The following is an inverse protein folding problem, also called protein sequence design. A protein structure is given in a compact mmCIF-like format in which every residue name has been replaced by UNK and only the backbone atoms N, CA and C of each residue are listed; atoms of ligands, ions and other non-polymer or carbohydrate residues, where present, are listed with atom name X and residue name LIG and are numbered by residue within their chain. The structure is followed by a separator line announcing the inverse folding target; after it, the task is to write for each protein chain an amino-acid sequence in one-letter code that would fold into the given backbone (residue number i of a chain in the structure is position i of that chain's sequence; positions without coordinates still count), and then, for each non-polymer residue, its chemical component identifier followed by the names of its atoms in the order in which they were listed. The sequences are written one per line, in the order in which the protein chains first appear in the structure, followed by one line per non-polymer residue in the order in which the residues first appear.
data_IF_889421724965
#
_entry.id   IF_889421724965
#
_cell.length_a   1.000
_cell.length_b   1.000
_cell.length_c   1.000
_cell.angle_alpha   90.00
_cell.angle_beta   90.00
_cell.angle_gamma   90.00
#
_symmetry.space_group_name_H-M   'P 1'
#
loop_
_entity.id
_entity.type
_entity.pdbx_description
1 polymer ?
#
# COMPACT_ATOMS: atom_id res chain seq x y z
N UNK A 1 4.75 23.57 -11.33
CA UNK A 1 3.95 22.81 -10.68
C UNK A 1 2.57 22.31 -12.03
N UNK A 2 1.80 21.42 -11.86
CA UNK A 2 1.06 21.24 -12.17
C UNK A 2 -0.77 21.38 -10.94
N UNK A 3 -1.32 22.22 -11.08
CA UNK A 3 -2.22 21.97 -9.81
C UNK A 3 -3.48 21.19 -10.13
N UNK A 4 -3.73 20.90 -11.21
CA UNK A 4 -4.52 19.42 -11.24
C UNK A 4 -4.08 18.30 -11.44
N UNK A 5 -2.97 17.50 -11.23
CA UNK A 5 -2.62 16.81 -11.02
C UNK A 5 -1.89 16.73 -10.00
N UNK A 6 -1.39 17.67 -9.02
CA UNK A 6 -1.69 18.15 -7.56
C UNK A 6 -2.71 17.66 -7.06
N UNK A 7 -4.03 18.55 -7.51
CA UNK A 7 -5.04 18.23 -6.67
C UNK A 7 -6.05 16.80 -6.64
N UNK A 8 -5.18 16.25 -8.23
CA UNK A 8 -5.70 14.72 -8.19
C UNK A 8 -5.30 14.01 -7.17
N UNK A 9 -3.51 13.73 -7.56
CA UNK A 9 -3.18 13.06 -7.00
C UNK A 9 -3.52 12.81 -5.09
N UNK A 10 -3.54 14.02 -4.49
CA UNK A 10 -4.06 14.29 -3.11
C UNK A 10 -5.28 13.68 -2.50
N UNK A 11 -6.38 13.60 -3.88
CA UNK A 11 -7.62 13.28 -3.70
C UNK A 11 -7.73 11.72 -3.40
N UNK A 12 -6.79 11.05 -4.88
CA UNK A 12 -6.64 9.99 -4.87
C UNK A 12 -6.12 9.24 -3.90
N UNK A 13 -4.81 9.97 -3.35
CA UNK A 13 -4.75 9.49 -1.82
C UNK A 13 -5.45 9.69 -0.63
N UNK A 14 -6.17 10.28 -0.79
CA UNK A 14 -7.70 9.62 0.56
C UNK A 14 -8.37 9.19 0.25
N UNK A 15 -8.57 8.76 -1.02
CA UNK A 15 -9.32 7.88 -1.59
C UNK A 15 -8.83 6.24 -0.90
N UNK A 16 -7.41 6.24 -1.14
CA UNK A 16 -6.96 4.74 -1.24
C UNK A 16 -6.87 4.48 0.50
N UNK A 17 -6.49 5.90 1.17
CA UNK A 17 -6.36 5.53 2.46
C UNK A 17 -7.26 5.21 3.06
N UNK A 18 -8.79 5.65 2.83
CA UNK A 18 -10.10 5.40 2.89
C UNK A 18 -10.22 3.80 2.65
N UNK A 19 -9.66 3.23 2.17
CA UNK A 19 -9.33 1.46 1.91
C UNK A 19 -9.35 0.62 2.93
N UNK A 20 -8.33 1.11 3.96
CA UNK A 20 -7.92 0.13 5.13
C UNK A 20 -8.90 0.59 6.03
N UNK A 21 -9.84 1.38 6.21
CA UNK A 21 -10.85 1.43 7.26
C UNK A 21 -11.87 0.53 6.65
N UNK A 22 -11.95 0.37 4.92
CA UNK A 22 -12.75 -0.14 4.36
C UNK A 22 -12.55 -1.61 4.54
N UNK A 23 -11.30 -2.34 4.58
CA UNK A 23 -11.17 -3.38 4.86
C UNK A 23 -11.29 -4.15 6.13
N UNK A 24 -11.14 -2.81 7.30
CA UNK A 24 -11.38 -3.33 8.79
C UNK A 24 -12.69 -3.68 8.59
N UNK A 25 -13.76 -3.08 8.51
CA UNK A 25 -15.09 -3.09 8.39
C UNK A 25 -15.51 -4.34 7.26
N UNK A 26 -15.20 -4.55 6.37
CA UNK A 26 -15.05 -5.91 5.74
C UNK A 26 -14.76 -6.82 6.15
N UNK A 27 -13.47 -7.42 7.10
CA UNK A 27 -13.07 -8.46 8.00
C UNK A 27 -13.89 -8.30 8.85
N UNK A 28 -13.78 -7.05 9.83
CA UNK A 28 -15.14 -7.08 10.96
C UNK A 28 -16.10 -7.46 10.59
N UNK A 29 -17.19 -7.72 9.76
CA UNK A 29 -18.67 -8.43 10.03
C UNK A 29 -17.89 -9.81 9.79
N UNK A 30 -17.02 -10.10 8.83
CA UNK A 30 -16.78 -11.45 8.76
C UNK A 30 -16.54 -12.64 9.55
N UNK A 31 -15.62 -12.10 10.54
CA UNK A 31 -15.52 -12.58 11.45
C UNK A 31 -16.61 -13.34 12.63
N UNK A 32 -16.00 -13.62 13.69
CA UNK A 32 -16.66 -13.78 15.18
C UNK A 32 -17.15 -12.97 15.41
N UNK A 33 -18.54 -12.30 15.87
CA UNK A 33 -18.76 -11.29 17.01
C UNK A 33 -17.65 -10.96 18.37
N UNK A 34 -17.04 -11.86 18.79
CA UNK A 34 -15.55 -11.80 19.73
C UNK A 34 -14.67 -11.05 18.88
N UNK A 35 -14.38 -11.55 17.52
CA UNK A 35 -13.08 -11.05 17.44
C UNK A 35 -12.59 -9.73 16.23
N UNK A 36 -14.25 -8.97 16.38
CA UNK A 36 -14.43 -8.00 15.53
C UNK A 36 -13.90 -6.71 16.03
N UNK A 37 -13.39 -6.33 17.36
CA UNK A 37 -12.38 -5.61 17.89
C UNK A 37 -10.84 -5.37 17.43
N UNK A 38 -10.42 -6.94 17.87
CA UNK A 38 -9.28 -7.61 17.49
C UNK A 38 -8.54 -6.99 15.80
N UNK A 39 -10.03 -7.73 14.74
CA UNK A 39 -9.66 -7.86 13.56
C UNK A 39 -9.64 -5.78 13.18
N UNK A 40 -10.18 -4.94 13.88
CA UNK A 40 -10.24 -3.50 13.76
C UNK A 40 -8.68 -3.29 13.91
N UNK A 41 -8.14 -3.55 15.16
CA UNK A 41 -7.10 -3.44 15.62
C UNK A 41 -5.84 -3.97 14.84
N UNK A 42 -5.67 -4.67 14.51
CA UNK A 42 -5.39 -5.73 13.35
C UNK A 42 -4.73 -4.57 12.14
N UNK A 43 -6.04 -4.15 11.96
CA UNK A 43 -5.93 -3.12 10.47
C UNK A 43 -5.45 -1.64 10.83
N UNK A 44 -5.89 -1.16 12.00
CA UNK A 44 -5.65 -0.14 12.55
C UNK A 44 -3.36 0.18 12.85
N UNK A 45 -3.27 -1.11 13.36
CA UNK A 45 -2.26 -1.39 13.49
C UNK A 45 -1.15 -1.65 11.70
N UNK A 46 -1.36 -1.91 11.47
CA UNK A 46 -1.10 -2.19 9.89
C UNK A 46 -1.06 -0.67 8.82
N UNK A 47 -2.06 0.23 9.34
CA UNK A 47 -1.66 1.43 9.07
C UNK A 47 -0.81 2.17 9.63
N UNK A 48 -0.84 2.01 10.71
CA UNK A 48 -0.25 3.21 12.13
C UNK A 48 1.75 2.46 11.59
N UNK A 49 1.95 1.20 11.92
CA UNK A 49 2.89 0.79 11.73
C UNK A 49 3.67 1.02 10.46
N UNK A 50 3.18 0.77 9.30
CA UNK A 50 3.43 1.07 7.97
C UNK A 50 3.61 2.75 7.61
N UNK A 51 2.58 3.77 8.04
CA UNK A 51 3.23 5.24 8.10
C UNK A 51 4.63 5.53 8.78
N UNK A 52 5.16 4.84 9.49
CA UNK A 52 6.14 5.09 10.62
C UNK A 52 7.42 4.19 9.83
N UNK A 53 6.93 2.85 9.46
CA UNK A 53 8.49 2.45 8.21
C UNK A 53 8.57 3.32 7.02
N UNK A 54 7.10 3.87 6.30
CA UNK A 54 7.45 4.37 5.28
C UNK A 54 8.33 5.94 5.64
N UNK A 55 7.94 6.34 6.47
CA UNK A 55 8.53 7.70 7.14
C UNK A 55 9.60 7.49 7.09
N UNK A 56 10.21 6.68 7.94
CA UNK A 56 11.46 6.25 8.28
C UNK A 56 12.55 5.54 6.94
N UNK A 57 12.49 4.71 6.56
CA UNK A 57 13.26 4.16 4.98
C UNK A 57 12.77 3.40 4.34
N UNK A 58 11.01 3.33 4.16
CA UNK A 58 10.16 3.05 3.56
C UNK A 58 10.31 3.66 2.01
N UNK A 59 10.11 4.56 1.71
CA UNK A 59 9.88 5.14 0.79
C UNK A 59 10.95 5.35 0.11
N UNK A 60 12.17 5.66 0.88
CA UNK A 60 13.92 5.15 0.84
C UNK A 60 14.21 4.45 -0.19
N UNK A 61 13.44 2.92 0.38
CA UNK A 61 13.83 1.72 0.16
C UNK A 61 13.08 1.49 -1.31
N UNK A 62 11.94 1.96 -1.61
CA UNK A 62 10.80 2.43 -2.66
C UNK A 62 11.11 2.94 -3.98
N UNK A 63 11.83 4.36 -3.35
CA UNK A 63 11.72 5.04 -4.23
C UNK A 63 12.93 6.38 -4.36
N UNK A 64 13.29 6.68 -3.43
CA UNK A 64 14.20 7.82 -3.33
C UNK A 64 15.39 7.39 -3.31
N UNK A 65 15.97 6.07 -2.78
CA UNK A 65 17.32 5.46 -2.92
C UNK A 65 17.87 5.26 -4.23
N UNK A 66 19.04 5.35 -4.33
CA UNK A 66 19.76 4.64 -5.46
C UNK A 66 19.54 3.15 -5.21
N UNK A 67 19.34 2.03 -6.73
CA UNK A 67 19.23 1.24 -6.81
C UNK A 67 20.28 0.54 -6.23
N UNK A 68 19.67 -0.49 -5.81
CA UNK A 68 20.92 -1.52 -5.30
C UNK A 68 20.55 -3.01 -5.53
N UNK A 69 21.51 -3.22 -6.64
CA UNK A 69 21.44 -4.55 -7.24
C UNK A 69 19.96 -4.53 -7.97
N UNK A 70 19.00 -3.69 -8.24
CA UNK A 70 17.91 -3.71 -8.78
C UNK A 70 16.91 -4.03 -8.18
N UNK A 71 17.06 -4.81 -6.90
CA UNK A 71 16.15 -5.24 -5.98
C UNK A 71 15.43 -3.91 -4.59
N UNK A 72 16.38 -3.16 -4.61
CA UNK A 72 15.86 -2.19 -3.71
C UNK A 72 16.41 -0.79 -3.48
N UNK A 73 16.06 0.33 -3.13
CA UNK A 73 17.13 1.56 -2.80
C UNK A 73 17.56 1.92 -1.50
N UNK A 74 18.81 2.29 -1.71
CA UNK A 74 19.64 2.39 -0.40
C UNK A 74 18.68 3.38 0.25
N UNK A 75 18.66 2.97 1.77
CA UNK A 75 17.39 2.88 2.99
C UNK A 75 18.03 4.60 3.48
N UNK A 76 19.19 5.05 3.45
CA UNK A 76 19.83 6.12 4.39
C UNK A 76 19.52 7.53 3.21
N UNK A 77 19.36 7.89 1.77
CA UNK A 77 18.93 8.58 1.03
C UNK A 77 18.26 9.18 1.07
N UNK A 78 16.92 8.76 1.44
CA UNK A 78 15.23 9.29 1.91
C UNK A 78 14.89 9.46 3.25
N UNK A 79 15.69 9.19 4.05
CA UNK A 79 15.46 8.56 5.39
C UNK A 79 14.75 9.66 5.83
N UNK A 80 13.72 9.48 6.83
CA UNK A 80 13.07 10.73 7.05
C UNK A 80 12.01 11.84 6.46
N UNK A 81 11.61 10.72 5.13
CA UNK A 81 11.60 11.78 3.80
C UNK A 81 12.22 12.90 3.77
N UNK A 82 13.72 12.80 3.67
CA UNK A 82 15.23 14.27 3.61
C UNK A 82 14.23 14.11 1.87
N UNK A 83 14.43 15.27 1.35
CA UNK A 83 14.60 15.89 -0.02
C UNK A 83 13.02 16.10 -0.36
N UNK A 84 11.95 15.50 0.16
CA UNK A 84 10.36 15.36 -0.15
C UNK A 84 10.19 17.11 0.06
N UNK A 85 10.40 17.88 1.09
CA UNK A 85 10.34 19.06 1.24
C UNK A 85 11.22 19.96 2.17
N UNK A 86 11.10 20.84 1.73
CA UNK A 86 11.79 22.41 2.25
C UNK A 86 11.07 23.38 3.05
N UNK A 87 11.94 23.53 4.34
CA UNK A 87 11.08 24.40 5.08
C UNK A 87 11.92 25.67 4.75
N UNK A 88 11.23 26.74 4.40
CA UNK A 88 11.61 27.89 3.91
C UNK A 88 11.45 29.36 5.61
N UNK A 89 12.69 29.51 6.09
CA UNK A 89 12.31 30.25 7.48
C UNK A 89 11.53 31.85 7.10
N UNK A 90 12.02 32.73 5.91
CA UNK A 90 11.43 33.32 5.50
C UNK A 90 10.23 33.57 5.36
N UNK A 91 9.75 32.67 4.82
CA UNK A 91 7.60 32.47 4.28
C UNK A 91 7.21 31.55 5.67
N UNK A 92 8.16 31.10 6.67
CA UNK A 92 7.53 29.97 7.33
C UNK A 92 6.68 29.11 6.66
N UNK A 93 6.69 28.49 5.69
CA UNK A 93 6.02 27.25 4.86
C UNK A 93 7.10 26.56 4.52
N UNK A 94 6.65 25.16 4.12
CA UNK A 94 6.98 24.28 3.43
C UNK A 94 6.69 24.03 1.94
N UNK A 95 7.86 24.00 1.71
CA UNK A 95 8.11 24.28 -0.08
C UNK A 95 8.43 22.75 -0.48
N UNK A 96 7.65 22.17 -1.65
CA UNK A 96 8.45 20.93 -2.34
C UNK A 96 9.69 21.25 -2.65
N UNK A 97 10.65 20.24 -2.15
CA UNK A 97 11.96 20.09 -2.29
C UNK A 97 12.40 19.55 -3.84
N UNK A 98 11.19 19.34 -4.60
CA UNK A 98 11.48 18.17 -6.08
C UNK A 98 10.01 17.76 -6.28
N UNK A 99 10.03 17.43 -7.81
CA UNK A 99 8.93 17.04 -8.29
C UNK A 99 9.00 15.28 -8.26
N UNK A 100 7.92 15.19 -8.11
CA UNK A 100 7.84 13.59 -8.30
C UNK A 100 8.26 12.61 -10.02
N UNK A 101 8.99 11.97 -9.59
CA UNK A 101 10.20 11.16 -10.96
C UNK A 101 9.38 10.81 -11.43
N UNK A 102 7.95 10.33 -12.09
CA UNK A 102 7.39 10.39 -12.72
C UNK A 102 6.75 11.33 -13.78
N UNK A 103 7.36 12.55 -14.02
CA UNK A 103 7.56 13.50 -15.40
C UNK A 103 6.17 14.19 -14.70
N UNK A 104 4.73 13.95 -14.12
CA UNK A 104 3.91 14.87 -13.99
C UNK A 104 3.70 16.06 -13.27
N UNK A 105 5.01 16.23 -12.87
CA UNK A 105 4.81 17.76 -12.53
C UNK A 105 3.91 18.21 -11.16
N UNK A 106 3.54 17.34 -10.22
CA UNK A 106 3.34 17.54 -8.66
C UNK A 106 4.28 17.02 -7.57
N UNK A 107 4.22 17.94 -6.84
CA UNK A 107 5.41 17.75 -5.90
C UNK A 107 5.43 16.09 -5.12
N UNK A 108 6.70 15.83 -4.92
CA UNK A 108 7.42 14.62 -4.25
C UNK A 108 6.47 13.99 -3.26
N UNK A 109 6.55 15.29 -2.26
CA UNK A 109 5.67 14.75 -1.13
C UNK A 109 4.39 14.16 -1.33
N UNK A 110 3.38 15.02 -2.26
CA UNK A 110 2.33 14.62 -2.67
C UNK A 110 2.69 13.21 -3.28
N UNK A 111 3.50 12.31 -4.04
CA UNK A 111 3.91 10.93 -4.35
C UNK A 111 3.68 10.39 -3.04
N UNK A 112 4.67 10.63 -1.72
CA UNK A 112 5.33 10.29 -0.74
C UNK A 112 3.77 9.50 0.00
N UNK A 113 2.76 10.72 0.08
CA UNK A 113 1.46 10.16 0.49
C UNK A 113 0.78 9.52 -0.31
N UNK A 114 0.84 9.19 -1.46
CA UNK A 114 0.15 7.99 -2.16
C UNK A 114 0.28 7.14 -2.27
N UNK A 115 1.57 6.85 -2.22
CA UNK A 115 2.27 5.60 -1.88
C UNK A 115 2.53 4.86 -1.10
N UNK A 116 2.41 5.55 -0.08
CA UNK A 116 2.36 5.08 1.17
C UNK A 116 0.85 3.98 1.61
N UNK A 117 -0.37 5.01 0.90
CA UNK A 117 -1.46 4.62 1.50
C UNK A 117 -1.86 3.00 0.60
N UNK A 118 -0.94 2.60 -0.54
CA UNK A 118 -0.52 1.67 -1.32
C UNK A 118 0.19 0.67 -0.31
N UNK A 119 1.30 0.76 0.45
CA UNK A 119 1.64 0.01 1.75
C UNK A 119 0.87 -0.39 2.59
N UNK A 120 -0.16 0.53 3.13
CA UNK A 120 -0.78 0.52 4.00
C UNK A 120 -2.26 -0.57 3.89
N UNK A 121 -2.55 0.02 2.53
CA UNK A 121 -4.07 -1.49 2.15
C UNK A 121 -3.26 -2.62 1.77
N UNK A 122 -2.21 -2.97 1.43
CA UNK A 122 -1.53 -3.89 1.00
C UNK A 122 -1.13 -5.00 2.31
N UNK A 123 -0.61 -4.39 3.44
CA UNK A 123 -0.20 -5.13 4.21
C UNK A 123 -1.22 -5.40 5.12
N UNK A 124 -2.60 -4.72 4.96
CA UNK A 124 -3.69 -4.71 5.79
C UNK A 124 -4.63 -6.00 5.26
N UNK A 125 -4.33 -6.54 3.64
CA UNK A 125 -5.08 -7.52 3.12
C UNK A 125 -4.79 -9.01 3.79
N UNK A 126 -3.23 -8.73 4.06
CA UNK A 126 -3.21 -10.16 5.12
C UNK A 126 -3.64 -10.15 6.75
N UNK A 127 -4.38 -9.05 6.88
CA UNK A 127 -5.32 -9.59 8.64
C UNK A 127 -5.92 -10.59 7.97
N UNK A 128 -6.55 -10.46 6.73
CA UNK A 128 -7.65 -11.53 6.68
C UNK A 128 -7.30 -12.91 7.07
N UNK A 129 -6.48 -13.50 6.77
CA UNK A 129 -5.47 -14.60 6.31
C UNK A 129 -5.25 -15.07 8.05
N UNK A 130 -4.81 -13.99 8.70
CA UNK A 130 -4.47 -14.17 10.39
C UNK A 130 -5.42 -14.51 11.60
N UNK A 131 -6.63 -13.84 11.33
CA UNK A 131 -7.96 -13.61 11.54
C UNK A 131 -8.04 -15.10 13.17
N UNK A 132 -8.25 -13.94 14.24
CA UNK A 132 -8.53 -14.92 15.71
C UNK A 132 -6.57 -15.99 15.93
N UNK A 133 -6.10 -15.73 15.09
CA UNK A 133 -4.64 -16.77 15.33
C UNK A 133 -3.40 -15.77 15.63
N UNK A 134 -3.33 -15.16 15.77
CA UNK A 134 -2.06 -14.11 15.50
C UNK A 134 -2.39 -13.08 17.06
N UNK A 135 -1.05 -12.94 17.98
CA UNK A 135 -1.05 -11.76 18.87
C UNK A 135 -0.98 -10.26 18.49
N UNK A 136 -1.60 -9.16 18.66
CA UNK A 136 -1.16 -7.90 18.37
C UNK A 136 -0.01 -7.56 18.41
N UNK A 137 1.14 -7.72 19.27
CA UNK A 137 2.11 -6.99 19.17
C UNK A 137 3.14 -8.31 18.21
N UNK A 138 2.71 -9.40 17.82
CA UNK A 138 3.59 -10.01 16.80
C UNK A 138 3.15 -9.49 15.50
N UNK A 139 1.93 -8.98 15.27
CA UNK A 139 1.50 -8.67 14.12
C UNK A 139 2.06 -7.39 14.14
N UNK A 140 2.14 -6.56 14.74
CA UNK A 140 3.00 -5.15 15.02
C UNK A 140 4.41 -5.27 14.06
N UNK A 141 5.21 -6.44 14.64
CA UNK A 141 6.53 -6.59 14.23
C UNK A 141 6.38 -6.97 13.00
N UNK A 142 5.46 -7.89 12.59
CA UNK A 142 5.60 -9.11 11.54
C UNK A 142 5.36 -7.52 10.35
N UNK A 143 4.11 -6.58 10.56
CA UNK A 143 4.29 -5.60 9.51
C UNK A 143 5.25 -4.60 9.50
N UNK A 144 6.27 -4.51 10.34
CA UNK A 144 7.33 -3.37 10.10
C UNK A 144 8.64 -4.03 9.45
N UNK A 145 8.91 -5.39 9.69
CA UNK A 145 9.69 -6.17 8.94
C UNK A 145 9.22 -6.53 7.31
N UNK A 146 8.06 -7.03 7.13
CA UNK A 146 7.51 -7.16 6.09
C UNK A 146 7.23 -5.89 4.76
N UNK A 147 6.61 -4.68 5.56
CA UNK A 147 7.18 -3.59 4.74
C UNK A 147 8.43 -3.21 4.06
N UNK A 148 9.39 -3.55 5.35
CA UNK A 148 10.70 -3.17 5.05
C UNK A 148 11.32 -3.98 4.10
N UNK A 149 11.39 -5.23 4.35
CA UNK A 149 11.94 -6.72 3.60
C UNK A 149 11.41 -6.93 2.08
N UNK A 150 10.11 -6.93 1.95
CA UNK A 150 8.98 -7.05 1.32
C UNK A 150 8.51 -6.24 0.32
N UNK A 151 7.60 -5.45 0.63
CA UNK A 151 6.40 -4.76 0.21
C UNK A 151 7.76 -3.37 -0.43
N UNK A 152 8.48 -2.63 0.19
CA UNK A 152 9.31 -1.72 -0.09
C UNK A 152 10.41 -2.39 -1.39
N UNK A 153 11.05 -2.84 -1.37
CA UNK A 153 11.65 -4.21 -2.56
C UNK A 153 10.84 -4.23 -3.44
N UNK A 154 9.89 -5.02 -3.19
CA UNK A 154 9.02 -5.55 -4.55
C UNK A 154 8.16 -4.17 -5.02
N UNK A 155 8.23 -3.20 -4.41
CA UNK A 155 7.68 -1.85 -5.20
C UNK A 155 8.87 -1.24 -5.75
N UNK A 156 10.49 -1.16 -5.23
CA UNK A 156 11.64 -1.10 -6.30
C UNK A 156 11.32 -1.37 -7.49
N UNK A 157 11.41 -2.85 -7.18
CA UNK A 157 11.74 -3.77 -8.03
C UNK A 157 10.81 -3.57 -9.30
N UNK A 158 9.33 -3.51 -9.25
CA UNK A 158 8.52 -3.80 -9.97
C UNK A 158 7.99 -1.70 -11.01
N UNK A 159 8.33 -0.82 -9.90
CA UNK A 159 7.74 0.49 -9.91
C UNK A 159 8.60 1.76 -10.09
N UNK A 160 10.22 1.14 -9.95
CA UNK A 160 10.95 1.97 -9.34
C UNK A 160 12.42 1.48 -10.44
N UNK A 161 12.80 1.37 -11.40
CA UNK A 161 13.60 1.13 -12.26
C UNK A 161 14.36 -0.23 -11.93
N UNK A 162 13.43 -1.61 -11.15
CA UNK A 162 14.17 -2.63 -10.78
C UNK A 162 13.97 -3.53 -11.61
N UNK A 163 14.69 -4.44 -10.82
CA UNK A 163 14.95 -5.88 -11.83
C UNK A 163 13.60 -6.63 -12.51
N UNK A 164 12.16 -5.94 -12.01
CA UNK A 164 10.92 -6.74 -12.77
C UNK A 164 10.24 -5.21 -13.53
N UNK A 165 10.86 -4.07 -13.33
CA UNK A 165 10.30 -3.09 -14.18
C UNK A 165 10.33 -3.40 -16.02
N UNK A 166 9.96 -2.37 -16.57
CA UNK A 166 10.06 -2.36 -18.05
C UNK A 166 11.22 -2.16 -18.57
N UNK A 167 12.03 -1.99 -17.92
CA UNK A 167 13.57 -1.32 -18.49
C UNK A 167 14.52 -2.81 -17.77
N UNK A 168 14.01 -3.16 -16.75
CA UNK A 168 14.64 -4.22 -16.01
C UNK A 168 15.64 -5.20 -16.68
N UNK A 169 16.27 -5.99 -15.88
CA UNK A 169 17.05 -6.66 -16.60
C UNK A 169 16.37 -8.01 -16.77
N UNK A 170 15.88 -8.37 -15.86
CA UNK A 170 14.52 -9.40 -16.15
C UNK A 170 13.76 -9.51 -17.40
N UNK A 171 13.40 -8.35 -17.43
CA UNK A 171 12.24 -7.68 -18.40
C UNK A 171 12.99 -7.67 -20.32
N UNK A 172 13.79 -7.29 -19.61
CA UNK A 172 14.90 -7.42 -21.24
C UNK A 172 14.93 -9.03 -21.55
N UNK A 173 15.51 -9.41 -20.50
CA UNK A 173 16.14 -10.85 -20.98
C UNK A 173 14.85 -11.91 -21.23
N UNK A 174 13.72 -11.82 -20.72
CA UNK A 174 12.55 -12.61 -21.41
C UNK A 174 11.70 -11.67 -22.20
N UNK A 175 12.40 -10.85 -22.78
CA UNK A 175 11.43 -10.39 -23.76
C UNK A 175 9.64 -9.40 -23.24
N UNK A 176 10.05 -9.15 -22.27
CA UNK A 176 8.16 -9.00 -21.65
C UNK A 176 8.37 -8.38 -20.25
N UNK A 177 7.61 -7.52 -20.57
CA UNK A 177 7.47 -6.91 -18.80
C UNK A 177 6.68 -6.89 -18.02
N UNK A 178 6.70 -6.54 -16.57
CA UNK A 178 5.83 -7.08 -15.75
C UNK A 178 4.47 -5.78 -15.55
N UNK A 179 3.53 -6.11 -16.38
CA UNK A 179 2.73 -4.63 -16.52
C UNK A 179 1.79 -4.97 -15.08
N UNK A 180 2.39 -3.84 -14.43
CA UNK A 180 1.60 -3.30 -12.93
C UNK A 180 1.66 -2.02 -13.54
N UNK A 181 -0.17 -1.86 -13.64
CA UNK A 181 -0.24 -0.19 -13.31
C UNK A 181 -0.56 0.19 -12.01
N UNK A 182 -1.37 -0.33 -11.05
CA UNK A 182 -2.42 -0.14 -10.05
C UNK A 182 -2.17 -1.21 -9.17
N UNK A 183 -1.27 -2.14 -9.18
CA UNK A 183 -0.85 -2.97 -7.76
C UNK A 183 -1.13 -4.51 -8.08
N UNK A 184 -1.57 -5.00 -9.49
CA UNK A 184 -1.57 -6.38 -9.40
C UNK A 184 -0.53 -7.52 -9.08
N UNK A 185 0.75 -7.17 -9.13
CA UNK A 185 1.52 -7.77 -8.52
C UNK A 185 2.45 -7.11 -7.12
N UNK A 186 2.79 -5.68 -6.88
CA UNK A 186 3.55 -5.27 -5.72
C UNK A 186 2.15 -5.38 -4.50
N UNK A 187 0.86 -5.07 -4.58
CA UNK A 187 -0.17 -4.79 -3.32
C UNK A 187 -0.60 -6.44 -3.80
N UNK A 188 -1.34 -7.05 -5.05
CA UNK A 188 -2.14 -8.23 -4.58
C UNK A 188 -1.69 -9.32 -4.46
N UNK A 189 -0.72 -9.79 -5.41
CA UNK A 189 -0.02 -11.28 -5.78
C UNK A 189 1.24 -11.13 -4.52
N UNK A 190 1.47 -10.06 -3.87
CA UNK A 190 2.19 -9.81 -2.79
C UNK A 190 1.43 -10.27 -1.53
N UNK A 191 0.31 -9.51 -1.31
CA UNK A 191 -0.27 -9.89 -0.38
C UNK A 191 -0.80 -11.24 -0.07
N UNK A 192 -1.23 -12.14 -0.83
CA UNK A 192 -1.54 -13.27 -1.45
C UNK A 192 -0.61 -13.96 -1.20
N UNK A 193 0.58 -14.05 -1.21
CA UNK A 193 1.70 -14.87 -1.36
C UNK A 193 1.95 -15.53 0.05
N UNK A 194 1.87 -13.80 1.12
CA UNK A 194 2.39 -13.44 2.35
C UNK A 194 1.30 -14.52 3.09
N UNK A 195 0.10 -14.32 2.49
CA UNK A 195 -1.01 -14.63 3.18
C UNK A 195 -1.37 -16.14 3.24
N UNK A 196 -1.05 -17.05 1.79
CA UNK A 196 -0.76 -18.27 2.15
C UNK A 196 0.17 -19.04 2.40
N UNK A 197 1.71 -18.43 2.63
CA UNK A 197 2.36 -18.92 3.72
C UNK A 197 2.14 -18.68 4.99
N UNK A 198 1.60 -17.66 5.30
CA UNK A 198 1.30 -17.81 6.54
C UNK A 198 0.28 -18.91 7.69
N UNK A 199 -1.14 -18.74 6.50
CA UNK A 199 -1.50 -19.92 6.50
C UNK A 199 -1.24 -21.28 7.22
N UNK A 200 -0.07 -21.70 5.94
CA UNK A 200 0.35 -22.88 5.98
C UNK A 200 0.97 -22.90 7.29
N UNK A 201 1.69 -22.27 7.57
CA UNK A 201 2.37 -22.27 8.90
C UNK A 201 1.68 -22.28 10.16
N UNK A 202 0.66 -21.00 10.38
CA UNK A 202 -0.23 -21.18 11.86
C UNK A 202 -1.15 -22.02 12.09
N UNK A 203 -1.54 -22.48 10.73
CA UNK A 203 -2.49 -24.03 10.59
C UNK A 203 -3.56 -23.15 10.65
N UNK A 204 -4.44 -24.49 11.40
CA UNK A 204 -5.96 -24.05 11.42
C UNK A 204 -6.68 -23.09 12.70
N UNK A 205 -7.76 -22.62 11.95
CA UNK A 205 -8.25 -21.57 13.70
C UNK A 205 -9.09 -22.56 14.12
N UNK A 206 -9.45 -21.86 15.82
CA UNK A 206 -9.60 -22.84 16.84
C UNK A 206 -11.30 -22.98 16.04
N UNK A 207 -11.78 -24.25 16.29
CA UNK A 207 -13.01 -24.83 15.97
C UNK A 207 -13.12 -24.83 14.31
N UNK A 208 -11.95 -24.81 13.62
CA UNK A 208 -12.29 -25.12 11.75
C UNK A 208 -12.95 -26.87 11.86
N UNK A 209 -13.70 -26.66 11.01
CA UNK A 209 -14.56 -27.81 10.40
C UNK A 209 -15.31 -28.72 11.58
N UNK A 210 -15.18 -28.21 13.14
CA UNK A 210 -16.06 -28.66 13.88
C UNK A 210 -17.12 -27.35 14.69
N UNK A 211 -17.34 -26.87 14.47
CA UNK A 211 -17.77 -25.38 14.71
C UNK A 211 -18.06 -24.52 13.48
N UNK A 212 -19.71 -24.35 13.70
CA UNK A 212 -19.96 -22.71 12.53
C UNK A 212 -19.45 -21.56 12.85
N UNK A 213 -18.08 -21.02 11.75
CA UNK A 213 -18.16 -19.61 11.91
C UNK A 213 -18.73 -19.02 11.11
N UNK A 214 -19.69 -18.52 11.24
CA UNK A 214 -20.12 -17.48 10.44
C UNK A 214 -19.74 -16.02 10.45
N UNK A 215 -20.19 -15.36 9.33
CA UNK A 215 -20.16 -13.99 9.54
C UNK A 215 -20.94 -13.33 10.64
N UNK A 216 -20.72 -12.46 11.64
CA UNK A 216 -21.33 -11.81 12.38
C UNK A 216 -22.46 -10.32 12.13
N UNK A 217 -21.52 -10.15 11.10
CA UNK A 217 -22.56 -8.27 10.73
C UNK A 217 -22.23 -8.56 9.26
N UNK A 218 -23.20 -9.10 8.43
CA UNK A 218 -23.24 -8.87 7.13
C UNK A 218 -23.28 -7.53 6.44
N UNK A 219 -24.23 -6.65 7.06
CA UNK A 219 -24.13 -4.99 7.01
C UNK A 219 -22.61 -4.36 7.02
N UNK A 220 -21.48 -4.71 8.32
CA UNK A 220 -20.23 -4.11 8.13
C UNK A 220 -19.48 -4.60 7.20
N UNK A 221 -19.82 -5.73 6.45
CA UNK A 221 -19.37 -6.40 5.11
C UNK A 221 -19.59 -5.78 3.92
N UNK A 222 -20.71 -4.96 3.59
CA UNK A 222 -21.33 -4.67 2.88
C UNK A 222 -20.70 -3.12 2.87
N UNK A 223 -21.09 -2.52 3.85
CA UNK A 223 -20.39 -1.36 4.14
C UNK A 223 -18.72 -0.89 3.87
N UNK A 224 -18.20 -2.34 4.25
CA UNK A 224 -16.68 -2.57 4.15
C UNK A 224 -16.46 -2.41 2.24
N UNK A 225 -16.86 -3.01 1.87
CA UNK A 225 -17.16 -3.52 0.44
C UNK A 225 -17.28 -2.32 -0.60
N UNK A 226 -18.30 -1.62 0.11
CA UNK A 226 -18.92 -0.35 -0.74
C UNK A 226 -17.03 1.01 -0.23
N UNK A 227 -17.07 1.29 0.92
CA UNK A 227 -15.82 1.53 0.66
C UNK A 227 -14.96 1.41 0.16
N UNK A 228 -14.41 0.38 0.27
CA UNK A 228 -13.27 -0.30 -0.65
C UNK A 228 -13.68 0.00 -2.14
N UNK A 229 -14.36 -0.41 -3.02
CA UNK A 229 -14.99 0.39 -4.13
C UNK A 229 -14.84 1.61 -4.08
N UNK A 230 -15.71 2.56 -3.39
CA UNK A 230 -14.89 3.93 -3.28
C UNK A 230 -14.18 4.65 -3.67
N UNK A 231 -12.99 3.78 -2.59
CA UNK A 231 -11.44 4.01 -2.30
C UNK A 231 -10.81 3.57 -3.75
N UNK A 232 -11.67 2.59 -4.57
CA UNK A 232 -10.61 2.34 -5.58
C UNK A 232 -10.77 2.76 -6.88
N UNK A 233 -11.66 3.90 -6.86
CA UNK A 233 -11.40 5.12 -8.06
C UNK A 233 -10.46 5.61 -7.55
N UNK A 234 -9.59 6.08 -6.63
CA UNK A 234 -8.67 7.01 -6.57
C UNK A 234 -7.46 5.86 -6.75
N UNK A 235 -7.62 4.85 -6.33
CA UNK A 235 -6.66 3.56 -6.38
C UNK A 235 -6.24 3.18 -7.92
N UNK A 236 -7.09 2.75 -9.17
CA UNK A 236 -6.84 2.74 -10.44
C UNK A 236 -6.75 4.04 -11.08
N UNK A 237 -7.34 4.96 -10.81
CA UNK A 237 -7.68 6.22 -11.81
C UNK A 237 -6.52 6.88 -11.10
N UNK A 238 -5.86 7.15 -9.68
CA UNK A 238 -5.00 7.60 -9.30
C UNK A 238 -3.43 7.25 -9.76
N UNK A 239 -3.61 5.72 -10.32
CA UNK A 239 -2.09 5.26 -10.99
C UNK A 239 -2.26 5.86 -12.24
N UNK A 240 -2.51 6.84 -12.99
CA UNK A 240 -1.73 7.71 -13.93
C UNK A 240 -0.99 8.38 -13.51
N UNK A 241 -1.02 8.84 -12.34
CA UNK A 241 -0.21 10.15 -11.83
C UNK A 241 -0.98 11.22 -12.40
N UNK A 242 -1.92 11.45 -12.74
CA UNK A 242 -2.24 12.93 -13.58
C UNK A 242 -3.90 12.77 -14.09
N UNK A 243 -4.15 13.95 -14.03
CA UNK A 243 -5.88 13.91 -14.43
C UNK A 243 -5.61 14.27 -15.87
N UNK A 244 -5.78 12.91 -16.57
CA UNK A 244 -5.51 12.51 -18.02
C UNK A 244 -6.42 11.43 -18.18
N UNK A 245 -6.60 11.48 -19.58
CA UNK A 245 -7.48 10.39 -20.21
C UNK A 245 -7.48 9.04 -20.20
N UNK A 246 -6.03 8.45 -19.30
CA UNK A 246 -5.98 7.55 -19.02
C UNK A 246 -6.52 7.61 -17.46
N UNK A 247 -6.78 8.35 -16.65
CA UNK A 247 -6.40 8.10 -15.80
C UNK A 247 -8.92 8.20 -15.74
N UNK A 248 -9.04 8.93 -16.53
CA UNK A 248 -10.79 8.67 -16.71
C UNK A 248 -11.40 7.39 -17.50
N UNK A 249 -10.46 6.89 -18.20
CA UNK A 249 -10.87 5.37 -18.51
C UNK A 249 -10.42 4.40 -17.71
N UNK A 250 -9.72 4.38 -16.48
CA UNK A 250 -9.25 3.73 -15.41
C UNK A 250 -10.36 3.84 -14.30
N UNK A 251 -10.68 5.43 -14.28
CA UNK A 251 -12.47 5.38 -13.15
C UNK A 251 -13.53 4.39 -14.02
N UNK A 252 -13.70 5.02 -15.25
CA UNK A 252 -15.20 4.17 -15.90
C UNK A 252 -14.65 2.45 -16.08
N UNK A 253 -13.80 2.17 -15.85
CA UNK A 253 -13.79 0.58 -15.98
C UNK A 253 -13.37 0.11 -14.45
N UNK A 254 -13.68 0.85 -13.18
CA UNK A 254 -13.45 0.51 -11.88
C UNK A 254 -15.22 0.47 -11.47
#
# INVERSE_FOLDING_TARGET
MDSGNTAWMLTSAALVFLMTPGVAFFYGGMVRAKAVLNMLMLSAAALSVTAVVWTLWGWSIAYAGSSIGGIFGDPATGFLLKDTMVFDAGTRQYTAAGLAANGNKYPSSVDVSFQVTFAMITVTLICGAIAERVKYSTWMLFVALWVTFDYAPMAHMVWNNGLLSAKGPISTAIGAAAHDFAGGTVVHINAAMAALIIVLIIGKRKGFGTQPIRPHNVPFVMLGAFLLWFGWFGFNAGSAFAANGTAGYAWMST
#
